data_IF_654767548195
#
_entry.id   IF_654767548195
#
_cell.length_a   1.000
_cell.length_b   1.000
_cell.length_c   1.000
_cell.angle_alpha   90.00
_cell.angle_beta   90.00
_cell.angle_gamma   90.00
#
_symmetry.space_group_name_H-M   'P 1'
#
loop_
_entity.id
_entity.type
_entity.pdbx_description
1 polymer ?
#
# COMPACT_ATOMS: atom_id res chain seq x y z
N UNK A 1 7.41 13.90 16.75
CA UNK A 1 7.70 13.46 15.52
C UNK A 1 6.91 14.82 13.80
N UNK A 2 7.46 14.75 12.47
CA UNK A 2 7.65 15.27 12.15
C UNK A 2 5.83 15.75 11.87
N UNK A 3 4.76 14.19 11.93
CA UNK A 3 3.79 14.35 11.44
C UNK A 3 3.02 15.61 12.77
N UNK A 4 3.46 15.14 14.21
CA UNK A 4 3.03 16.40 15.39
C UNK A 4 3.49 17.51 15.01
N UNK A 5 4.40 17.67 14.17
CA UNK A 5 4.72 19.13 14.13
C UNK A 5 4.16 19.96 12.76
N UNK A 6 3.67 19.23 11.79
CA UNK A 6 3.04 19.41 11.07
C UNK A 6 1.22 19.64 11.56
N UNK A 7 0.97 18.62 12.44
CA UNK A 7 -0.58 19.18 12.42
C UNK A 7 -0.69 20.09 13.21
N UNK A 8 0.62 20.67 14.51
CA UNK A 8 0.72 21.45 15.42
C UNK A 8 0.39 22.97 14.09
N UNK A 9 0.89 23.15 13.37
CA UNK A 9 1.51 24.07 12.59
C UNK A 9 0.22 24.20 12.12
N UNK A 10 -0.72 23.37 11.50
CA UNK A 10 -2.11 23.66 10.79
C UNK A 10 -3.04 24.27 11.65
N UNK A 11 -3.10 23.49 12.63
CA UNK A 11 -3.76 24.00 13.90
C UNK A 11 -3.40 25.44 14.62
N UNK A 12 -2.14 26.22 14.38
CA UNK A 12 -2.02 27.10 14.28
C UNK A 12 -2.24 28.22 13.65
N UNK A 13 -2.34 27.27 12.30
CA UNK A 13 -3.22 28.53 10.78
C UNK A 13 -4.31 28.17 10.77
N UNK A 14 -5.10 27.53 11.39
CA UNK A 14 -6.25 27.13 11.38
C UNK A 14 -7.43 26.52 12.38
N UNK A 15 -7.40 27.55 13.56
CA UNK A 15 -7.37 27.26 14.66
C UNK A 15 -8.92 26.12 14.73
N UNK A 16 -10.06 26.34 13.83
CA UNK A 16 -10.82 25.17 13.40
C UNK A 16 -10.89 23.90 13.89
N UNK A 17 -9.24 23.42 13.40
CA UNK A 17 -8.90 22.27 13.26
C UNK A 17 -8.50 21.53 15.11
N UNK A 18 -8.88 22.48 15.71
CA UNK A 18 -8.81 21.94 17.10
C UNK A 18 -9.59 20.88 18.01
N UNK A 19 -9.22 20.48 18.33
CA UNK A 19 -10.20 19.29 18.68
C UNK A 19 -10.87 18.31 17.20
N UNK A 20 -10.30 17.89 16.34
CA UNK A 20 -10.56 17.01 15.32
C UNK A 20 -9.55 16.21 14.83
N UNK A 21 -9.69 15.26 14.02
CA UNK A 21 -9.14 14.13 13.52
C UNK A 21 -7.19 14.82 13.54
N UNK A 22 -7.18 15.67 13.29
CA UNK A 22 -6.15 16.72 12.45
C UNK A 22 -5.19 16.31 13.76
N UNK A 23 -5.32 16.26 14.83
CA UNK A 23 -4.48 15.97 16.03
C UNK A 23 -3.90 14.57 15.92
N UNK A 24 -4.79 13.81 15.35
CA UNK A 24 -3.63 12.33 15.21
C UNK A 24 -2.89 12.24 14.15
N UNK A 25 -2.90 13.50 13.19
CA UNK A 25 -1.63 12.99 11.55
C UNK A 25 -0.52 12.30 12.94
N UNK A 26 0.53 13.02 13.77
CA UNK A 26 1.23 12.17 13.87
C UNK A 26 1.42 11.16 14.58
N UNK A 27 0.46 10.48 15.49
CA UNK A 27 0.18 9.14 15.30
C UNK A 27 0.46 8.14 14.27
N UNK A 28 -1.06 9.00 13.03
CA UNK A 28 -1.19 8.34 11.75
C UNK A 28 0.05 7.66 11.04
N UNK A 29 0.65 8.68 10.97
CA UNK A 29 2.41 8.57 10.28
C UNK A 29 3.69 7.86 11.06
N UNK A 30 3.59 8.01 12.44
CA UNK A 30 4.17 6.76 13.55
C UNK A 30 4.07 5.68 12.77
N UNK A 31 2.73 5.16 12.89
CA UNK A 31 1.68 3.63 13.27
C UNK A 31 2.45 3.59 11.22
N UNK A 32 2.15 4.46 10.33
CA UNK A 32 2.16 4.35 8.87
C UNK A 32 4.08 3.96 8.86
N UNK A 33 4.61 4.67 9.62
CA UNK A 33 6.17 4.49 9.49
C UNK A 33 6.32 3.37 9.99
N UNK A 34 6.06 2.40 11.29
CA UNK A 34 6.23 1.14 11.81
C UNK A 34 5.83 0.06 10.91
N UNK A 35 4.90 -0.08 10.08
CA UNK A 35 3.91 -0.69 9.49
C UNK A 35 4.47 -0.62 7.72
N UNK A 36 5.24 -0.15 7.34
CA UNK A 36 5.81 -0.18 6.14
C UNK A 36 6.34 -0.85 5.45
N UNK A 37 7.44 -2.05 6.29
CA UNK A 37 8.37 -2.54 6.20
C UNK A 37 7.92 -3.80 6.51
N UNK A 38 6.83 -4.10 7.11
CA UNK A 38 6.03 -5.38 7.52
C UNK A 38 6.23 -6.44 6.38
N UNK A 39 6.00 -5.96 5.27
CA UNK A 39 5.79 -6.45 3.68
C UNK A 39 7.16 -7.12 3.70
N UNK A 40 8.45 -6.79 3.65
CA UNK A 40 9.83 -7.29 3.02
C UNK A 40 9.99 -8.59 3.48
N UNK A 41 10.72 -9.27 2.79
CA UNK A 41 11.05 -10.54 2.42
C UNK A 41 12.22 -10.39 3.12
N UNK A 42 12.73 -11.64 3.64
CA UNK A 42 14.15 -12.12 4.15
C UNK A 42 15.47 -11.09 3.25
N UNK A 43 16.35 -10.21 3.85
CA UNK A 43 17.13 -9.52 2.92
C UNK A 43 16.60 -8.37 1.67
N UNK A 44 15.61 -8.27 2.15
CA UNK A 44 15.06 -7.18 1.63
C UNK A 44 15.21 -6.75 -0.04
N UNK A 45 15.16 -5.51 -0.38
CA UNK A 45 15.56 -5.85 -1.87
C UNK A 45 15.97 -7.10 -2.52
N UNK A 46 17.09 -7.55 -2.23
CA UNK A 46 17.71 -8.92 -2.58
C UNK A 46 16.56 -10.07 -2.65
N UNK A 47 15.76 -10.66 -1.43
CA UNK A 47 14.69 -10.87 -1.31
C UNK A 47 13.72 -10.91 -2.18
N UNK A 48 13.40 -9.69 -2.54
CA UNK A 48 12.12 -9.17 -3.53
C UNK A 48 12.88 -9.77 -4.42
N UNK A 49 13.76 -9.70 -5.30
CA UNK A 49 14.76 -10.01 -6.61
C UNK A 49 14.84 -11.76 -6.57
N UNK A 50 15.17 -12.02 -5.51
CA UNK A 50 15.08 -13.47 -5.51
C UNK A 50 13.70 -14.36 -5.82
N UNK A 51 12.52 -13.79 -4.74
CA UNK A 51 11.61 -14.16 -5.45
C UNK A 51 10.80 -13.88 -6.73
N UNK A 52 11.18 -12.92 -7.12
CA UNK A 52 11.08 -12.50 -8.78
C UNK A 52 11.73 -13.45 -9.89
N UNK A 53 12.71 -13.93 -9.86
CA UNK A 53 13.61 -14.53 -10.56
C UNK A 53 13.22 -15.85 -10.75
N UNK A 54 12.67 -16.39 -9.05
CA UNK A 54 12.20 -17.67 -8.95
C UNK A 54 11.17 -17.83 -10.12
N UNK A 55 9.99 -17.28 -9.62
CA UNK A 55 9.02 -17.25 -11.00
C UNK A 55 9.53 -16.57 -12.90
N UNK A 56 10.73 -15.86 -12.76
CA UNK A 56 10.43 -15.60 -14.06
C UNK A 56 11.82 -16.71 -14.65
N UNK A 57 12.68 -17.00 -14.12
CA UNK A 57 13.67 -17.77 -14.79
C UNK A 57 13.81 -19.22 -14.33
N UNK A 58 13.36 -19.49 -13.00
CA UNK A 58 13.68 -20.82 -12.23
C UNK A 58 12.41 -21.63 -12.50
N UNK A 59 12.16 -22.58 -11.34
CA UNK A 59 11.39 -23.38 -10.94
C UNK A 59 9.39 -23.14 -10.84
N UNK A 60 9.79 -22.00 -10.62
CA UNK A 60 8.36 -21.11 -10.64
C UNK A 60 7.24 -21.72 -11.81
N UNK A 61 8.60 -21.00 -13.00
CA UNK A 61 7.71 -20.54 -14.20
C UNK A 61 6.36 -21.57 -14.61
N UNK A 62 6.63 -22.76 -14.34
CA UNK A 62 5.17 -23.97 -14.60
C UNK A 62 3.85 -23.54 -13.81
N UNK A 63 4.23 -22.67 -12.94
CA UNK A 63 2.75 -21.83 -12.69
C UNK A 63 1.90 -20.91 -13.38
N UNK A 64 3.46 -20.40 -14.82
CA UNK A 64 2.06 -19.40 -15.50
C UNK A 64 0.90 -19.91 -16.36
N UNK A 65 1.09 -20.96 -16.87
CA UNK A 65 -0.18 -21.39 -17.57
C UNK A 65 -1.38 -21.95 -16.03
N UNK A 66 -0.94 -21.88 -15.22
CA UNK A 66 -1.71 -22.83 -13.96
C UNK A 66 -2.56 -21.44 -13.17
N UNK A 67 -1.99 -20.09 -13.20
CA UNK A 67 -2.68 -18.63 -12.72
C UNK A 67 -2.94 -17.88 -13.70
N UNK A 68 -4.21 -16.74 -13.35
CA UNK A 68 -4.30 -15.33 -13.98
C UNK A 68 -3.03 -14.76 -14.09
N UNK A 69 -3.10 -14.07 -15.36
CA UNK A 69 -1.79 -13.11 -15.83
C UNK A 69 -1.85 -12.08 -14.90
N UNK A 70 -2.87 -11.62 -13.94
CA UNK A 70 -2.69 -10.49 -12.91
C UNK A 70 -2.02 -11.26 -11.55
N UNK A 71 -2.66 -12.35 -11.51
CA UNK A 71 -1.57 -13.12 -10.87
C UNK A 71 -0.20 -13.22 -10.97
N UNK A 72 0.30 -13.79 -12.00
CA UNK A 72 1.37 -13.82 -12.62
C UNK A 72 2.22 -12.68 -12.85
N UNK A 73 1.37 -11.17 -13.05
CA UNK A 73 2.07 -9.88 -12.82
C UNK A 73 2.39 -9.77 -11.36
N UNK A 74 1.85 -9.96 -10.41
CA UNK A 74 1.85 -10.13 -8.74
C UNK A 74 3.11 -10.76 -8.24
N UNK A 75 3.11 -11.84 -8.45
CA UNK A 75 4.50 -12.78 -8.25
C UNK A 75 5.68 -12.85 -8.73
N UNK A 76 5.43 -12.11 -10.12
CA UNK A 76 7.37 -11.97 -11.25
C UNK A 76 7.54 -10.47 -10.45
N UNK A 77 6.78 -9.91 -9.97
CA UNK A 77 6.72 -8.52 -9.75
C UNK A 77 6.94 -8.18 -8.35
N UNK A 78 7.08 -8.97 -7.33
CA UNK A 78 6.75 -9.02 -5.68
C UNK A 78 7.79 -7.40 -5.10
N UNK A 79 6.79 -7.10 -4.84
CA UNK A 79 7.13 -5.67 -3.91
C UNK A 79 6.70 -5.79 -2.45
N UNK A 80 8.06 -5.44 -1.58
CA UNK A 80 7.34 -5.80 -0.26
C UNK A 80 6.40 -4.51 0.09
N UNK A 81 6.40 -3.24 -0.04
CA UNK A 81 5.09 -2.12 0.20
C UNK A 81 4.28 -2.72 -0.59
N UNK A 82 3.35 -3.28 -1.46
CA UNK A 82 2.32 -4.22 -1.34
C UNK A 82 1.95 -5.55 -0.84
N UNK A 83 3.30 -5.91 -0.18
CA UNK A 83 2.88 -6.80 0.48
C UNK A 83 2.96 -6.57 2.25
N UNK A 84 3.17 -5.25 2.67
CA UNK A 84 2.96 -4.97 3.55
C UNK A 84 1.40 -4.37 3.74
N UNK A 85 0.94 -3.79 2.72
CA UNK A 85 -0.99 -3.65 2.81
C UNK A 85 -1.68 -4.99 2.47
N UNK A 86 -0.85 -5.89 1.80
CA UNK A 86 -1.83 -7.39 2.20
C UNK A 86 -1.87 -7.86 3.44
N UNK A 87 -0.68 -7.84 3.86
CA UNK A 87 -0.44 -8.32 5.60
C UNK A 87 -1.46 -7.59 6.48
N UNK A 88 -1.63 -6.10 6.17
CA UNK A 88 -2.45 -5.01 6.91
C UNK A 88 -4.02 -5.13 7.07
N UNK A 89 -3.93 -5.69 5.68
CA UNK A 89 -5.42 -5.53 5.55
C UNK A 89 -6.31 -7.14 5.25
N UNK A 90 -5.02 -8.38 5.11
CA UNK A 90 -5.95 -9.72 5.14
C UNK A 90 -6.82 -9.94 6.26
N UNK A 91 -7.53 -11.07 5.72
CA UNK A 91 -8.75 -11.69 7.11
C UNK A 91 -7.38 -12.67 7.44
N UNK A 92 -6.88 -12.39 8.70
CA UNK A 92 -6.46 -13.75 8.92
C UNK A 92 -7.33 -14.97 9.77
N UNK A 93 -7.75 -16.24 9.44
CA UNK A 93 -8.21 -17.29 9.76
C UNK A 93 -8.42 -17.39 11.31
N UNK A 94 -10.04 -17.23 11.66
CA UNK A 94 -10.51 -17.10 12.71
C UNK A 94 -10.13 -15.38 13.50
N UNK A 95 -10.18 -14.25 12.72
CA UNK A 95 -10.22 -13.01 12.94
C UNK A 95 -11.35 -12.42 11.78
N UNK A 96 -11.77 -11.69 12.25
CA UNK A 96 -12.74 -10.33 11.66
C UNK A 96 -11.98 -10.02 10.42
N UNK A 97 -12.90 -9.50 9.15
CA UNK A 97 -12.18 -8.96 8.39
C UNK A 97 -11.78 -7.44 8.74
N UNK A 98 -11.10 -7.15 7.53
CA UNK A 98 -10.09 -5.88 7.88
C UNK A 98 -8.48 -5.95 8.52
N UNK A 99 -7.98 -7.45 8.55
CA UNK A 99 -6.64 -7.69 8.93
C UNK A 99 -5.94 -7.13 10.24
N UNK A 100 -5.67 -6.04 10.23
CA UNK A 100 -5.26 -5.56 11.43
C UNK A 100 -6.29 -4.45 11.96
N UNK A 101 -6.95 -4.21 11.47
CA UNK A 101 -8.38 -2.96 11.61
C UNK A 101 -7.96 -1.31 11.74
N UNK A 102 -6.54 -1.34 10.53
CA UNK A 102 -6.40 0.01 11.15
C UNK A 102 -6.92 1.05 10.06
N UNK A 103 -7.01 2.70 10.61
CA UNK A 103 -7.68 3.59 9.72
C UNK A 103 -7.30 3.54 8.25
N UNK A 104 -8.10 4.23 7.72
CA UNK A 104 -8.13 4.43 6.04
C UNK A 104 -7.09 5.45 6.00
N UNK A 105 -6.16 5.86 6.47
CA UNK A 105 -5.77 7.27 6.74
C UNK A 105 -4.41 6.39 6.99
N UNK A 106 -4.14 5.49 7.73
CA UNK A 106 -2.85 5.20 8.37
C UNK A 106 -3.13 4.00 6.78
N UNK A 107 -4.05 3.26 6.29
CA UNK A 107 -3.46 2.22 5.16
C UNK A 107 -3.26 3.07 4.15
N UNK A 108 -3.63 4.44 4.12
CA UNK A 108 -3.32 4.83 2.84
C UNK A 108 -2.26 5.49 2.87
N UNK A 109 -1.69 5.75 3.92
CA UNK A 109 -0.19 6.42 3.75
C UNK A 109 0.77 5.81 3.60
N UNK A 110 0.44 4.26 3.95
CA UNK A 110 1.52 2.91 3.89
C UNK A 110 2.02 3.06 2.57
N UNK A 111 0.78 2.75 1.91
CA UNK A 111 1.04 2.76 0.19
C UNK A 111 1.64 3.90 0.02
N UNK A 112 2.33 3.52 -0.50
CA UNK A 112 3.63 4.57 -1.27
C UNK A 112 3.53 4.99 -2.72
N UNK A 113 3.34 3.72 -3.37
CA UNK A 113 3.03 3.53 -4.79
C UNK A 113 1.70 3.23 -5.39
N UNK A 114 0.61 4.11 -4.94
CA UNK A 114 -0.53 4.03 -5.57
C UNK A 114 -1.49 3.46 -6.74
N UNK A 115 -0.77 2.25 -7.19
CA UNK A 115 -0.74 1.62 -8.87
C UNK A 115 -1.00 -0.08 -8.73
N UNK A 116 -1.61 -0.63 -9.39
CA UNK A 116 -1.50 -2.37 -9.64
C UNK A 116 0.19 -2.56 -10.04
N UNK A 117 0.40 -3.51 -9.56
CA UNK A 117 1.21 -4.25 -10.36
C UNK A 117 1.45 -4.12 -11.93
N UNK A 118 0.69 -4.69 -12.74
CA UNK A 118 0.61 -4.41 -14.10
C UNK A 118 1.29 -2.67 -14.83
N UNK A 119 1.45 -2.03 -13.52
CA UNK A 119 1.84 -0.40 -13.98
C UNK A 119 2.85 -0.46 -13.81
N UNK A 120 3.60 -1.56 -12.69
CA UNK A 120 4.87 -1.65 -12.32
C UNK A 120 6.18 -1.49 -13.71
N UNK A 121 5.88 -2.38 -14.73
CA UNK A 121 7.07 -2.26 -16.47
C UNK A 121 8.08 -2.54 -15.34
N UNK A 122 8.33 -3.47 -15.20
CA UNK A 122 9.64 -3.96 -15.75
C UNK A 122 10.80 -3.43 -13.86
N UNK A 123 10.54 -2.45 -13.86
CA UNK A 123 11.22 -1.84 -12.85
C UNK A 123 10.68 -0.80 -11.76
N UNK A 124 9.13 -0.78 -11.87
CA UNK A 124 8.41 0.06 -11.29
C UNK A 124 7.76 -0.75 -10.42
N UNK A 125 8.03 0.38 -8.88
CA UNK A 125 7.24 0.05 -8.00
C UNK A 125 5.83 0.08 -7.57
N UNK A 126 5.24 -0.46 -6.94
CA UNK A 126 3.55 -0.67 -6.82
C UNK A 126 3.24 -1.02 -5.21
N UNK A 127 1.89 -0.37 -5.20
CA UNK A 127 1.36 -0.35 -4.04
C UNK A 127 0.45 -1.67 -2.97
N UNK A 128 -0.24 -2.19 -4.07
CA UNK A 128 -1.09 -2.97 -3.89
C UNK A 128 -1.34 -4.06 -4.93
N UNK A 129 -1.32 -5.47 -5.04
CA UNK A 129 -1.34 -6.96 -5.70
C UNK A 129 -2.47 -6.94 -5.87
N UNK A 130 -3.00 -7.39 -7.37
CA UNK A 130 -4.63 -7.66 -7.89
C UNK A 130 -5.64 -8.13 -6.79
N UNK A 131 -5.27 -9.01 -5.80
CA UNK A 131 -6.10 -9.09 -4.89
C UNK A 131 -6.57 -8.19 -3.49
N UNK A 132 -5.83 -6.78 -3.38
CA UNK A 132 -5.91 -6.34 -2.53
C UNK A 132 -6.45 -4.98 -2.95
N UNK A 133 -6.87 -4.90 -4.84
CA UNK A 133 -7.35 -3.71 -6.04
C UNK A 133 -8.22 -3.20 -4.88
N UNK A 134 -9.76 -3.96 -4.88
CA UNK A 134 -11.10 -3.65 -4.35
C UNK A 134 -10.75 -2.61 -3.09
N UNK A 135 -9.94 -3.28 -2.28
CA UNK A 135 -9.65 -2.94 -0.68
C UNK A 135 -9.30 -1.45 -0.65
N UNK A 136 -8.03 -1.38 -1.78
CA UNK A 136 -7.52 -0.04 -1.59
C UNK A 136 -8.41 1.00 -2.89
N UNK A 137 -9.16 0.32 -3.50
CA UNK A 137 -10.64 1.34 -4.34
C UNK A 137 -11.50 1.79 -3.14
N UNK A 138 -11.71 1.41 -2.18
CA UNK A 138 -12.79 1.74 -1.09
C UNK A 138 -11.96 2.70 -0.19
N UNK A 139 -11.07 2.22 -0.01
CA UNK A 139 -10.35 3.61 0.93
C UNK A 139 -10.08 4.48 0.46
N UNK A 140 -10.09 4.62 -0.82
CA UNK A 140 -9.59 5.73 -2.06
C UNK A 140 -10.86 6.50 -1.97
N UNK A 141 -12.25 5.85 -1.52
CA UNK A 141 -13.16 6.32 -2.62
C UNK A 141 -13.76 6.89 -0.74
N UNK A 142 -13.39 6.54 -0.07
CA UNK A 142 -13.45 6.92 1.57
C UNK A 142 -12.97 7.79 1.59
N UNK A 143 -11.69 7.83 1.52
CA UNK A 143 -10.87 9.28 1.78
C UNK A 143 -10.74 10.09 0.72
N UNK A 144 -11.68 10.22 -0.51
CA UNK A 144 -11.70 11.52 -1.61
C UNK A 144 -10.49 11.48 -2.59
N UNK A 145 -9.37 9.80 -2.42
CA UNK A 145 -8.65 9.98 -3.07
C UNK A 145 -8.75 10.03 -4.77
N UNK A 146 -8.16 10.76 -5.41
CA UNK A 146 -8.33 11.08 -6.98
C UNK A 146 -7.89 9.77 -7.81
N UNK A 147 -8.69 8.90 -8.42
CA UNK A 147 -8.08 8.06 -9.56
C UNK A 147 -7.47 8.45 -10.33
N UNK A 148 -7.05 8.37 -11.04
CA UNK A 148 -5.63 8.98 -12.09
C UNK A 148 -6.08 8.17 -13.13
N UNK A 149 -6.21 6.98 -13.49
CA UNK A 149 -6.75 6.09 -14.43
C UNK A 149 -7.96 5.99 -14.97
N UNK A 150 -8.25 5.98 -16.13
CA UNK A 150 -9.63 6.07 -16.90
C UNK A 150 -9.91 4.44 -16.60
N UNK A 151 -11.66 4.27 -16.43
CA UNK A 151 -12.56 3.35 -16.55
C UNK A 151 -12.33 2.37 -17.29
N UNK A 152 -12.02 1.11 -16.57
CA UNK A 152 -11.20 0.03 -17.32
C UNK A 152 -9.77 0.16 -17.72
N UNK A 153 -8.66 0.81 -17.00
CA UNK A 153 -7.96 0.63 -17.26
C UNK A 153 -6.86 0.28 -15.83
N UNK A 154 -5.68 -0.15 -15.69
CA UNK A 154 -5.32 -0.72 -14.80
C UNK A 154 -5.36 0.55 -13.00
N UNK A 155 -5.34 0.19 -12.29
CA UNK A 155 -5.85 0.88 -11.05
C UNK A 155 -4.59 2.22 -10.80
N UNK A 156 -4.67 3.41 -10.84
CA UNK A 156 -3.76 4.49 -10.79
C UNK A 156 -4.41 5.41 -10.10
N UNK A 157 -3.61 5.55 -9.01
CA UNK A 157 -4.41 6.85 -7.62
C UNK A 157 -3.28 7.84 -7.24
N UNK A 158 -3.79 9.14 -7.10
CA UNK A 158 -2.99 9.70 -6.83
C UNK A 158 -2.51 9.45 -4.74
N UNK A 159 -1.25 9.87 -4.20
CA UNK A 159 -0.63 9.91 -3.05
C UNK A 159 -1.56 9.88 -2.36
N UNK A 160 -1.47 9.79 -1.02
CA UNK A 160 -2.10 10.09 0.33
C UNK A 160 -0.71 11.26 0.64
N UNK A 161 -1.24 12.24 0.88
CA UNK A 161 -0.72 13.76 1.59
C UNK A 161 0.39 13.14 2.88
N UNK A 162 0.23 12.23 3.47
CA UNK A 162 0.87 11.59 4.87
C UNK A 162 1.65 10.82 4.02
N UNK A 163 1.94 9.88 2.90
CA UNK A 163 3.07 9.63 2.35
C UNK A 163 4.09 10.24 2.28
N UNK A 164 4.22 11.85 2.40
CA UNK A 164 5.09 12.78 2.03
C UNK A 164 5.86 13.53 3.36
N UNK A 165 5.54 12.49 4.22
CA UNK A 165 5.55 12.44 5.73
C UNK A 165 6.52 11.48 6.13
N UNK A 166 6.31 10.27 5.77
CA UNK A 166 7.01 8.89 6.27
C UNK A 166 8.54 9.11 5.25
#
# INVERSE_FOLDING_TARGET
SLGDDVARRLIDKHPELRNTLFEEIGSIVQTAGLAHDMGNPPFGHSGEKAIQTFFTEDCGKFLKDEVSDAFWDDITHFEGNANAFRLLTHQFLGRRPGGFVMTYSTLAAVVKYPRASSLAGGHGKFGFFASEAAAYEKIASELGIKRLSATGEPLLYARHPLVYLM
#
